data_IF_669449531590
#
_entry.id   IF_669449531590
#
_cell.length_a   1.000
_cell.length_b   1.000
_cell.length_c   1.000
_cell.angle_alpha   90.00
_cell.angle_beta   90.00
_cell.angle_gamma   90.00
#
_symmetry.space_group_name_H-M   'P 1'
#
loop_
_entity.id
_entity.type
_entity.pdbx_description
1 polymer ?
#
# COMPACT_ATOMS: atom_id res chain seq x y z
N UNK A 1 -25.09 -6.71 8.76
CA UNK A 1 -23.49 -6.46 8.99
C UNK A 1 -22.45 -5.53 9.29
N UNK A 2 -21.83 -5.04 10.64
CA UNK A 2 -21.28 -3.81 10.45
C UNK A 2 -19.92 -4.29 9.86
N UNK A 3 -19.37 -3.44 8.55
CA UNK A 3 -18.11 -3.25 8.03
C UNK A 3 -16.80 -3.02 8.98
N UNK A 4 -16.10 -3.93 8.57
CA UNK A 4 -14.92 -4.17 9.51
C UNK A 4 -14.06 -2.56 9.84
N UNK A 5 -14.21 -1.89 8.97
CA UNK A 5 -13.46 -0.45 9.65
C UNK A 5 -14.31 -0.09 10.55
N UNK A 6 -16.10 -0.29 10.72
CA UNK A 6 -16.72 0.28 11.33
C UNK A 6 -16.21 -0.29 13.30
N UNK A 7 -16.15 -2.12 13.30
CA UNK A 7 -15.51 -2.74 14.44
C UNK A 7 -14.31 -2.23 15.13
N UNK A 8 -13.55 -1.41 13.61
CA UNK A 8 -12.18 -1.24 14.38
C UNK A 8 -12.08 0.70 15.01
N UNK A 9 -13.46 0.90 14.48
CA UNK A 9 -13.38 2.32 14.71
C UNK A 9 -12.20 2.83 13.50
N UNK A 10 -12.24 2.78 12.89
CA UNK A 10 -11.34 3.24 11.47
C UNK A 10 -12.15 3.91 10.00
N UNK A 11 -12.07 5.25 10.61
CA UNK A 11 -12.50 5.72 9.47
C UNK A 11 -11.96 5.81 7.86
N UNK A 12 -12.81 5.08 6.91
CA UNK A 12 -11.68 4.87 5.26
C UNK A 12 -11.24 4.28 5.41
N UNK A 13 -11.49 2.84 5.99
CA UNK A 13 -10.83 1.61 5.62
C UNK A 13 -11.73 1.02 4.72
N UNK A 14 -11.21 0.59 3.40
CA UNK A 14 -11.42 0.31 1.79
C UNK A 14 -10.19 -0.47 1.25
N UNK A 15 -10.52 -1.25 0.22
CA UNK A 15 -9.70 -2.35 -0.83
C UNK A 15 -8.96 -1.94 -0.88
N UNK A 16 -8.57 -0.46 -0.96
CA UNK A 16 -7.67 0.90 -1.58
C UNK A 16 -6.67 0.82 -0.73
N UNK A 17 -7.18 1.49 0.60
CA UNK A 17 -6.17 1.79 1.59
C UNK A 17 -5.62 1.15 2.42
N UNK A 18 -6.32 -0.50 2.48
CA UNK A 18 -5.37 -1.67 2.87
C UNK A 18 -4.24 -2.48 2.08
N UNK A 19 -4.79 -2.09 1.07
CA UNK A 19 -4.03 -2.45 -0.01
C UNK A 19 -2.73 -1.49 -0.08
N UNK A 20 -2.79 0.26 -0.14
CA UNK A 20 -1.32 0.53 0.17
C UNK A 20 -0.48 0.57 1.64
N UNK A 21 -1.52 0.26 2.66
CA UNK A 21 -0.69 -0.28 4.09
C UNK A 21 -0.16 -1.96 3.77
N UNK A 22 -1.02 -2.49 3.36
CA UNK A 22 -0.18 -4.08 2.86
C UNK A 22 1.35 -3.62 1.93
N UNK A 23 1.21 -2.90 0.78
CA UNK A 23 2.18 -2.40 0.23
C UNK A 23 3.52 -1.35 0.68
N UNK A 24 3.05 -0.99 1.94
CA UNK A 24 4.47 -0.34 2.45
C UNK A 24 4.96 -0.96 3.19
N UNK A 25 3.89 -1.66 4.39
CA UNK A 25 4.41 -3.44 5.45
C UNK A 25 5.82 -4.15 4.39
N UNK A 26 4.86 -4.51 3.37
CA UNK A 26 6.10 -4.93 2.50
C UNK A 26 6.86 -5.05 1.84
N UNK A 27 6.86 -3.19 1.47
CA UNK A 27 8.32 -2.66 1.29
C UNK A 27 9.52 -2.49 2.82
N UNK A 28 8.58 -1.88 3.73
CA UNK A 28 9.47 -1.57 4.94
C UNK A 28 10.04 -2.95 5.30
N UNK A 29 9.13 -4.33 5.32
CA UNK A 29 9.55 -5.40 5.62
C UNK A 29 10.97 -6.43 4.80
N UNK A 30 11.08 -5.94 3.50
CA UNK A 30 11.96 -6.77 2.76
C UNK A 30 13.00 -5.73 2.51
N UNK A 31 13.50 -4.78 3.32
CA UNK A 31 14.18 -3.88 2.93
C UNK A 31 14.10 -2.91 1.61
N UNK A 32 13.33 -2.24 1.50
CA UNK A 32 13.36 -1.85 0.54
C UNK A 32 13.02 -2.20 -0.55
N UNK A 33 12.91 -3.59 -1.01
CA UNK A 33 12.93 -3.95 -2.29
C UNK A 33 11.33 -3.92 -2.90
N UNK A 34 11.98 -2.74 -4.31
CA UNK A 34 10.80 -2.27 -4.80
C UNK A 34 9.64 -3.53 -5.77
N UNK A 35 10.68 -4.18 -6.36
CA UNK A 35 10.62 -5.53 -7.35
C UNK A 35 10.03 -6.67 -6.93
N UNK A 36 10.21 -6.90 -5.56
CA UNK A 36 9.36 -7.90 -4.93
C UNK A 36 7.59 -6.99 -4.42
N UNK A 37 7.43 -5.75 -4.59
CA UNK A 37 6.53 -5.33 -4.60
C UNK A 37 5.39 -4.90 -5.58
N UNK A 38 6.33 -4.79 -6.47
CA UNK A 38 5.86 -4.73 -8.33
C UNK A 38 5.39 -6.37 -8.20
N UNK A 39 6.31 -7.29 -7.82
CA UNK A 39 5.80 -8.84 -8.67
C UNK A 39 4.43 -8.99 -7.52
N UNK A 40 4.04 -8.87 -6.59
CA UNK A 40 3.51 -9.05 -6.10
C UNK A 40 1.89 -8.42 -5.73
N UNK A 41 1.88 -7.16 -6.96
CA UNK A 41 0.81 -6.58 -7.26
C UNK A 41 0.55 -6.74 -8.81
N UNK A 42 1.55 -7.32 -8.91
CA UNK A 42 0.75 -7.27 -10.75
C UNK A 42 1.38 -6.20 -11.20
N UNK A 43 2.67 -5.20 -11.22
CA UNK A 43 2.48 -4.32 -11.68
C UNK A 43 3.54 -3.93 -12.73
N UNK A 44 2.93 -3.40 -14.24
CA UNK A 44 3.81 -3.56 -14.73
C UNK A 44 5.09 -2.46 -15.00
N UNK A 45 4.79 -1.36 -13.80
CA UNK A 45 5.85 -0.27 -13.80
C UNK A 45 5.43 0.00 -12.69
N UNK A 46 7.32 0.74 -12.27
CA UNK A 46 7.65 0.97 -11.21
C UNK A 46 6.94 2.55 -10.67
N UNK A 47 6.28 2.79 -11.44
CA UNK A 47 5.72 4.37 -10.93
C UNK A 47 3.91 3.86 -10.79
N UNK A 48 3.49 2.80 -10.47
CA UNK A 48 2.31 2.45 -10.03
C UNK A 48 2.41 1.58 -8.67
N UNK A 49 3.53 1.29 -8.48
CA UNK A 49 3.93 0.91 -7.30
C UNK A 49 4.77 1.73 -6.17
N UNK A 50 5.45 3.03 -6.53
CA UNK A 50 5.32 4.50 -5.98
C UNK A 50 4.10 5.08 -5.99
N UNK A 51 2.84 4.80 -6.36
CA UNK A 51 1.74 5.50 -6.23
C UNK A 51 1.23 4.85 -4.89
N UNK A 52 1.32 3.36 -4.59
CA UNK A 52 0.97 2.74 -3.67
C UNK A 52 1.59 2.98 -2.61
N UNK A 53 3.10 3.63 -2.54
CA UNK A 53 3.84 3.49 -1.64
C UNK A 53 3.79 4.97 -1.10
N UNK A 54 2.84 6.00 -1.71
CA UNK A 54 3.10 7.44 -1.36
C UNK A 54 4.48 8.14 -0.84
N UNK A 55 5.17 7.78 -2.00
CA UNK A 55 6.89 8.37 -2.25
C UNK A 55 7.08 9.78 -3.18
N UNK A 56 5.59 9.96 -3.72
CA UNK A 56 5.86 11.10 -4.56
C UNK A 56 5.46 12.58 -3.92
N UNK A 57 5.44 12.49 -2.94
CA UNK A 57 5.64 14.04 -2.18
C UNK A 57 6.05 14.54 -0.50
N UNK A 58 7.01 12.96 -0.25
CA UNK A 58 7.87 13.65 0.65
C UNK A 58 9.62 14.16 0.83
N UNK A 59 9.52 13.93 -0.82
CA UNK A 59 10.92 14.94 -1.41
C UNK A 59 10.91 16.27 -1.90
N UNK A 60 10.67 17.04 -1.23
CA UNK A 60 11.19 18.42 -1.02
C UNK A 60 12.13 18.67 -0.62
#
# INVERSE_FOLDING_TARGET
MANVGDLLRINYLGTRTMRKTGTYRVYMQSNYNIGLVMHLLNHSSEAMAQTDLVLDQASR
#
